data_IF_541161841726
#
_entry.id   IF_541161841726
#
_cell.length_a   1.000
_cell.length_b   1.000
_cell.length_c   1.000
_cell.angle_alpha   90.00
_cell.angle_beta   90.00
_cell.angle_gamma   90.00
#
_symmetry.space_group_name_H-M   'P 1'
#
loop_
_entity.id
_entity.type
_entity.pdbx_description
1 polymer ?
#
# COMPACT_ATOMS: atom_id res chain seq x y z
N UNK A 1 45.69 -22.39 -45.68
CA UNK A 1 45.35 -20.85 -44.88
C UNK A 1 43.95 -20.97 -45.39
N UNK A 2 42.42 -21.48 -45.41
CA UNK A 2 41.11 -21.29 -45.66
C UNK A 2 40.37 -21.48 -44.30
N UNK A 3 40.85 -22.22 -43.50
CA UNK A 3 39.70 -22.51 -42.11
C UNK A 3 39.28 -21.42 -41.01
N UNK A 4 40.58 -20.24 -41.09
CA UNK A 4 39.93 -19.11 -40.43
C UNK A 4 38.80 -17.92 -41.03
N UNK A 5 38.41 -18.14 -42.26
CA UNK A 5 37.17 -16.98 -42.48
C UNK A 5 36.46 -17.59 -42.44
N UNK A 6 35.92 -18.76 -42.71
CA UNK A 6 34.48 -19.67 -42.37
C UNK A 6 33.96 -19.49 -40.91
N UNK A 7 35.06 -19.82 -40.07
CA UNK A 7 34.66 -19.43 -38.49
C UNK A 7 34.76 -17.92 -38.20
N UNK A 8 34.95 -16.82 -38.87
CA UNK A 8 34.84 -15.46 -38.61
C UNK A 8 33.09 -15.27 -39.36
N UNK A 9 32.55 -16.01 -40.39
CA UNK A 9 31.77 -15.37 -41.08
C UNK A 9 30.60 -16.26 -40.72
N UNK A 10 30.78 -17.57 -39.88
CA UNK A 10 29.63 -18.09 -39.13
C UNK A 10 29.46 -17.41 -37.48
N UNK A 11 30.45 -16.80 -37.28
CA UNK A 11 30.33 -16.28 -36.34
C UNK A 11 29.51 -14.84 -36.21
N UNK A 12 29.70 -14.23 -37.42
CA UNK A 12 28.89 -12.51 -37.84
C UNK A 12 27.37 -13.01 -38.24
N UNK A 13 27.17 -14.58 -38.27
CA UNK A 13 25.73 -14.58 -38.87
C UNK A 13 25.31 -15.32 -37.86
N UNK A 14 25.20 -15.86 -36.54
CA UNK A 14 25.05 -16.19 -35.46
C UNK A 14 24.75 -15.07 -34.52
N UNK A 15 25.60 -13.68 -34.65
CA UNK A 15 25.65 -12.58 -34.13
C UNK A 15 24.28 -11.68 -34.55
N UNK A 16 24.32 -11.68 -35.83
CA UNK A 16 23.16 -11.66 -36.56
C UNK A 16 21.91 -12.09 -36.22
N UNK A 17 21.62 -13.52 -36.28
CA UNK A 17 20.35 -14.32 -35.97
C UNK A 17 20.42 -13.53 -34.60
N UNK A 18 21.08 -13.66 -33.57
CA UNK A 18 21.13 -12.88 -32.24
C UNK A 18 20.29 -11.78 -32.12
N UNK A 19 21.10 -10.51 -32.88
CA UNK A 19 20.17 -9.73 -32.82
C UNK A 19 19.23 -9.28 -33.37
N UNK A 20 18.76 -10.22 -34.14
CA UNK A 20 17.31 -10.20 -34.95
C UNK A 20 15.90 -11.48 -33.71
N UNK A 21 16.90 -12.10 -33.56
CA UNK A 21 15.67 -12.13 -31.97
C UNK A 21 15.37 -11.58 -30.92
N UNK A 22 16.65 -10.57 -30.83
CA UNK A 22 16.06 -9.55 -29.48
C UNK A 22 15.50 -8.81 -30.29
N UNK A 23 15.14 -7.87 -31.49
CA UNK A 23 14.28 -7.01 -32.04
C UNK A 23 13.15 -7.95 -32.30
N UNK A 24 12.80 -9.02 -32.16
CA UNK A 24 11.53 -9.74 -32.40
C UNK A 24 10.61 -9.73 -31.25
N UNK A 25 11.24 -9.40 -29.48
CA UNK A 25 10.62 -9.70 -28.40
C UNK A 25 9.49 -8.62 -28.44
N UNK A 26 8.40 -9.09 -28.19
CA UNK A 26 7.62 -8.24 -28.06
C UNK A 26 7.99 -7.27 -26.39
N UNK A 27 8.02 -6.10 -26.65
CA UNK A 27 7.68 -5.15 -24.81
C UNK A 27 6.17 -5.58 -24.66
N UNK A 28 6.56 -6.07 -23.50
CA UNK A 28 5.56 -6.25 -22.19
C UNK A 28 4.85 -5.05 -22.64
N UNK A 29 3.77 -4.62 -22.65
CA UNK A 29 3.24 -3.43 -22.05
C UNK A 29 3.28 -3.81 -20.19
N UNK A 30 4.05 -2.97 -19.42
CA UNK A 30 4.08 -3.05 -18.09
C UNK A 30 2.38 -2.90 -17.64
N UNK A 31 2.25 -3.96 -16.97
CA UNK A 31 0.43 -3.42 -16.68
C UNK A 31 0.93 -2.38 -15.63
N UNK A 32 0.10 -1.35 -16.07
CA UNK A 32 0.08 -0.48 -14.86
C UNK A 32 -0.52 -0.92 -13.85
N UNK A 33 0.41 -0.34 -12.48
CA UNK A 33 -0.15 -1.07 -11.23
C UNK A 33 -0.41 -0.18 -10.87
N UNK A 34 -2.30 -0.95 -10.83
CA UNK A 34 -3.68 -0.26 -10.24
C UNK A 34 -2.47 0.78 -8.84
N UNK A 35 -3.23 2.12 -9.27
CA UNK A 35 -2.21 3.16 -8.09
C UNK A 35 -3.46 2.64 -6.96
N UNK A 36 -4.12 1.92 -6.82
CA UNK A 36 -5.04 1.73 -5.68
C UNK A 36 -4.69 0.07 -5.05
N UNK A 37 -4.81 -0.05 -3.70
CA UNK A 37 -4.78 -1.74 -3.23
C UNK A 37 -5.66 -2.51 -3.19
N UNK A 38 -5.61 -3.58 -3.79
CA UNK A 38 -6.73 -4.55 -3.76
C UNK A 38 -8.11 -3.76 -3.22
N UNK A 39 -9.26 -4.75 -3.09
CA UNK A 39 -10.10 -4.07 -2.39
C UNK A 39 -9.70 -5.32 -1.24
N UNK A 40 -10.90 -4.81 0.04
CA UNK A 40 -10.45 -5.68 0.75
C UNK A 40 -9.84 -4.90 2.46
N UNK A 41 -9.13 -5.89 3.56
CA UNK A 41 -8.93 -5.15 4.28
C UNK A 41 -7.29 -5.45 4.57
N UNK A 42 -6.22 -4.71 4.82
CA UNK A 42 -5.17 -3.85 5.22
C UNK A 42 -4.79 -3.70 6.02
N UNK A 43 -3.57 -4.50 7.13
CA UNK A 43 -2.83 -3.90 7.77
C UNK A 43 -1.50 -3.09 7.20
N UNK A 44 -1.32 -2.15 7.86
CA UNK A 44 -0.37 -1.05 6.83
C UNK A 44 0.56 -0.11 8.52
N UNK A 45 1.57 0.28 8.30
CA UNK A 45 2.26 0.72 8.93
C UNK A 45 3.18 2.16 8.33
N UNK A 46 3.22 3.06 9.20
CA UNK A 46 3.68 4.84 8.70
C UNK A 46 4.59 4.96 9.52
N UNK A 47 6.13 5.12 9.24
CA UNK A 47 6.74 5.24 10.33
C UNK A 47 6.67 4.62 12.12
N UNK A 48 6.26 4.70 13.41
CA UNK A 48 5.71 4.11 14.31
C UNK A 48 4.26 3.70 14.04
N UNK A 49 3.61 4.19 13.59
CA UNK A 49 1.77 3.96 13.47
C UNK A 49 1.46 2.82 12.69
N UNK A 50 0.51 2.03 13.35
CA UNK A 50 -0.07 1.00 12.53
C UNK A 50 -1.53 1.59 11.96
N UNK A 51 -1.96 1.24 11.20
CA UNK A 51 -3.29 1.45 11.05
C UNK A 51 -3.73 0.73 9.63
N UNK A 52 -5.53 -0.27 9.92
CA UNK A 52 -5.91 -0.45 9.06
C UNK A 52 -6.87 0.00 8.08
N UNK A 53 -6.35 -0.45 6.51
CA UNK A 53 -7.42 0.19 5.56
C UNK A 53 -7.91 -0.53 4.72
N UNK A 54 -9.65 -0.33 4.80
CA UNK A 54 -10.79 -0.69 4.23
C UNK A 54 -10.73 -0.33 2.68
N UNK A 55 -10.39 -1.03 1.80
CA UNK A 55 -10.84 -1.17 0.27
C UNK A 55 -11.63 -0.82 -0.17
N UNK A 56 -12.74 -0.51 -0.42
CA UNK A 56 -13.91 -0.77 -0.76
C UNK A 56 -13.84 -2.09 -2.15
N UNK A 57 -14.86 -2.59 -2.45
CA UNK A 57 -15.13 -3.78 -3.75
C UNK A 57 -15.07 -2.49 -4.81
N UNK A 58 -14.78 -3.06 -6.04
CA UNK A 58 -14.58 -1.99 -7.56
C UNK A 58 -13.86 -0.98 -7.28
N UNK A 59 -13.22 -0.83 -6.13
CA UNK A 59 -12.21 0.86 -6.00
C UNK A 59 -11.32 0.96 -7.02
N UNK A 60 -10.96 0.31 -8.35
CA UNK A 60 -10.10 0.17 -9.30
C UNK A 60 -11.08 0.64 -10.90
N UNK A 61 -12.04 0.75 -10.77
CA UNK A 61 -12.98 1.49 -11.69
C UNK A 61 -13.25 2.71 -11.54
N UNK A 62 -13.53 2.91 -9.77
CA UNK A 62 -14.01 4.39 -8.95
C UNK A 62 -12.85 5.01 -8.76
N UNK A 63 -12.16 5.33 -9.35
CA UNK A 63 -10.72 6.11 -8.74
C UNK A 63 -10.94 7.33 -9.57
N UNK A 64 -10.23 8.16 -8.97
CA UNK A 64 -10.29 8.57 -7.09
C UNK A 64 -10.92 8.49 -6.16
N UNK A 65 -10.73 7.62 -5.18
CA UNK A 65 -11.69 7.37 -3.89
C UNK A 65 -11.90 8.57 -2.92
N UNK A 66 -12.60 8.90 -2.26
CA UNK A 66 -12.52 9.60 -1.01
C UNK A 66 -12.04 8.78 0.13
N UNK A 67 -11.05 9.64 0.95
CA UNK A 67 -10.49 9.09 2.24
C UNK A 67 -11.45 9.59 3.41
N UNK A 68 -11.84 8.55 3.93
CA UNK A 68 -12.58 8.70 5.70
C UNK A 68 -11.33 7.92 6.37
N UNK A 69 -10.76 9.17 7.60
CA UNK A 69 -9.65 8.77 8.47
C UNK A 69 -10.49 8.92 9.81
N UNK A 70 -11.24 7.60 10.61
CA UNK A 70 -11.78 7.13 11.53
C UNK A 70 -11.00 6.38 12.89
N UNK A 71 -10.97 7.72 13.72
CA UNK A 71 -10.35 7.68 15.26
C UNK A 71 -11.26 7.35 16.14
N UNK A 72 -10.12 5.68 16.78
CA UNK A 72 -10.97 5.34 18.29
C UNK A 72 -10.98 6.03 19.15
N UNK A 73 -11.86 6.15 20.61
CA UNK A 73 -11.50 6.90 21.44
C UNK A 73 -10.27 6.63 23.07
N UNK A 74 -10.66 7.19 23.64
CA UNK A 74 -9.21 6.88 24.65
C UNK A 74 -9.28 5.27 25.15
N UNK A 75 -8.30 4.83 25.06
CA UNK A 75 -7.88 2.96 25.78
C UNK A 75 -8.17 2.36 24.55
N UNK A 76 -8.77 3.06 23.62
CA UNK A 76 -9.39 1.86 22.26
C UNK A 76 -8.32 1.21 21.33
N UNK A 77 -8.21 0.83 20.20
CA UNK A 77 -7.66 0.41 18.73
C UNK A 77 -8.16 0.65 18.05
N UNK A 78 -7.67 0.50 16.75
CA UNK A 78 -8.13 0.24 15.29
C UNK A 78 -8.98 -0.93 14.90
N UNK A 79 -8.62 -2.36 15.45
CA UNK A 79 -9.41 -3.15 15.13
C UNK A 79 -10.68 -3.51 15.98
N UNK A 80 -10.75 -3.04 17.10
CA UNK A 80 -11.33 -2.37 17.89
C UNK A 80 -12.59 -1.74 17.60
N UNK A 81 -12.14 -0.74 17.10
CA UNK A 81 -13.18 0.56 16.33
C UNK A 81 -13.68 -0.17 14.84
N UNK A 82 -12.86 -0.45 14.26
CA UNK A 82 -13.42 -0.61 12.89
C UNK A 82 -14.70 -1.84 13.24
N UNK A 83 -14.55 -3.01 14.02
CA UNK A 83 -15.64 -3.85 14.35
C UNK A 83 -16.85 -2.45 14.99
N UNK A 84 -16.45 -2.09 16.04
CA UNK A 84 -17.52 -0.91 16.81
C UNK A 84 -18.38 0.14 15.53
N UNK A 85 -17.56 0.54 14.91
CA UNK A 85 -18.31 1.67 13.98
C UNK A 85 -19.16 1.32 12.38
N UNK A 86 -18.42 0.09 12.20
CA UNK A 86 -18.84 -1.35 11.01
C UNK A 86 -18.67 0.20 9.85
N UNK A 87 -17.62 0.99 10.01
CA UNK A 87 -17.47 1.71 8.33
C UNK A 87 -17.52 1.10 7.23
N UNK A 88 -16.93 0.18 7.45
CA UNK A 88 -16.23 -1.43 6.08
C UNK A 88 -17.95 -1.42 5.53
N UNK A 89 -18.97 -1.30 5.22
CA UNK A 89 -19.83 -1.54 5.17
C UNK A 89 -20.66 -0.62 4.34
N UNK A 90 -20.41 0.65 4.93
CA UNK A 90 -20.46 1.90 4.61
C UNK A 90 -19.55 2.56 3.06
N UNK A 91 -18.71 2.30 3.54
CA UNK A 91 -17.26 2.06 2.66
C UNK A 91 -17.68 1.06 1.03
N UNK A 92 -18.06 0.16 1.53
CA UNK A 92 -18.32 -0.73 0.22
C UNK A 92 -19.48 -0.46 -0.36
N UNK A 93 -20.55 0.46 0.15
CA UNK A 93 -21.83 0.85 -0.33
C UNK A 93 -21.84 1.77 -0.98
N UNK A 94 -20.76 3.00 -0.72
CA UNK A 94 -21.16 4.31 -1.09
C UNK A 94 -19.95 4.77 -1.69
N UNK A 95 -18.95 4.14 -1.56
CA UNK A 95 -17.38 4.09 -2.39
C UNK A 95 -16.58 4.95 -1.82
N UNK A 96 -15.82 4.41 -0.54
CA UNK A 96 -14.63 5.39 -0.40
C UNK A 96 -14.01 4.01 0.28
N UNK A 97 -13.23 4.72 1.02
CA UNK A 97 -11.69 3.92 1.59
C UNK A 97 -11.69 4.73 3.21
N UNK A 98 -11.71 3.55 4.12
CA UNK A 98 -11.65 4.06 5.62
C UNK A 98 -10.56 3.59 5.64
N UNK A 99 -9.61 4.81 7.01
CA UNK A 99 -8.28 4.40 7.29
C UNK A 99 -8.78 4.10 9.06
N UNK A 100 -8.43 2.96 9.39
CA UNK A 100 -8.57 2.70 10.92
C UNK A 100 -7.25 3.01 11.42
N UNK A 101 -6.63 4.14 12.47
CA UNK A 101 -5.14 4.68 12.83
C UNK A 101 -4.94 3.78 14.05
N UNK A 102 -4.30 3.29 14.79
CA UNK A 102 -3.95 2.62 16.25
C UNK A 102 -3.29 3.89 17.02
N UNK A 103 -4.09 3.84 18.26
CA UNK A 103 -3.13 5.09 18.97
C UNK A 103 -1.70 4.76 19.38
N UNK A 104 -1.48 5.34 20.11
CA UNK A 104 0.03 5.46 20.68
C UNK A 104 0.00 4.91 22.37
N UNK A 105 0.53 3.77 22.63
CA UNK A 105 0.49 2.97 24.17
C UNK A 105 1.96 1.62 24.01
N UNK A 106 1.90 1.25 25.58
CA UNK A 106 3.30 1.28 25.96
C UNK A 106 3.01 -0.69 25.99
N UNK A 107 1.47 -0.85 25.75
CA UNK A 107 0.91 -2.23 26.06
C UNK A 107 0.81 -3.18 24.25
N UNK A 108 1.68 -2.80 23.30
CA UNK A 108 1.16 -2.75 21.99
C UNK A 108 0.46 -2.32 21.62
N UNK A 109 -0.45 -3.01 20.89
CA UNK A 109 -1.94 -2.35 20.11
C UNK A 109 -2.95 -2.11 21.18
N UNK A 110 -2.77 -2.37 22.15
CA UNK A 110 -3.89 -2.43 23.15
C UNK A 110 -4.08 -0.84 24.04
N UNK A 111 -5.21 -0.10 25.01
CA UNK A 111 -4.95 1.17 25.81
C UNK A 111 -4.39 1.92 25.04
N UNK A 112 -4.85 2.06 23.90
CA UNK A 112 -3.93 3.24 22.99
C UNK A 112 -4.76 4.53 23.42
N UNK A 113 -3.59 5.73 23.09
CA UNK A 113 -3.91 7.47 23.19
C UNK A 113 -3.65 8.04 22.11
N UNK A 114 -4.12 9.21 22.52
CA UNK A 114 -4.24 9.95 21.40
C UNK A 114 -3.24 11.26 22.16
N UNK A 115 -2.40 11.81 21.43
CA UNK A 115 -1.90 13.28 22.04
C UNK A 115 -2.99 14.58 21.74
N UNK A 116 -3.54 14.37 22.56
CA UNK A 116 -5.43 15.31 22.29
C UNK A 116 -5.62 16.26 23.60
N UNK A 117 -4.55 16.48 23.63
CA UNK A 117 -4.77 17.49 25.21
C UNK A 117 -4.61 16.86 26.87
N UNK A 118 -5.65 16.90 27.03
CA UNK A 118 -6.17 16.80 28.10
C UNK A 118 -6.44 15.20 28.62
N UNK A 119 -5.88 14.14 29.19
CA UNK A 119 -5.33 12.90 29.20
C UNK A 119 -4.90 11.92 28.36
N UNK A 120 -4.28 10.72 28.17
CA UNK A 120 -3.42 10.08 29.47
C UNK A 120 -2.54 9.02 28.82
N UNK A 121 -1.76 8.56 29.53
CA UNK A 121 -0.79 8.12 28.39
C UNK A 121 0.22 8.26 27.48
N UNK A 122 0.72 7.49 27.02
CA UNK A 122 2.30 7.64 26.17
C UNK A 122 1.72 8.98 25.37
N UNK A 123 0.98 9.00 24.39
CA UNK A 123 0.32 10.00 23.54
C UNK A 123 1.05 11.09 24.03
N UNK A 124 0.46 11.34 25.27
CA UNK A 124 1.19 13.22 26.48
C UNK A 124 2.30 13.59 26.18
N UNK A 125 3.50 12.11 26.32
CA UNK A 125 4.56 12.50 26.52
C UNK A 125 5.22 13.34 24.96
N UNK A 126 3.95 12.79 23.95
CA UNK A 126 4.14 13.62 22.85
C UNK A 126 3.69 14.65 22.35
N UNK A 127 3.40 15.89 22.94
CA UNK A 127 3.00 16.90 22.64
C UNK A 127 3.01 17.24 21.08
N UNK A 128 1.82 17.94 20.04
CA UNK A 128 1.80 18.14 19.46
C UNK A 128 2.89 19.69 19.20
N UNK A 129 3.88 19.39 17.72
CA UNK A 129 4.91 20.32 18.04
C UNK A 129 3.94 21.53 17.58
N UNK A 130 3.98 22.34 18.68
CA UNK A 130 3.69 23.81 18.97
C UNK A 130 4.80 24.86 17.57
N UNK A 131 3.94 24.89 16.28
CA UNK A 131 4.19 25.71 15.67
C UNK A 131 4.83 27.10 15.96
#
# INVERSE_FOLDING_TARGET
MPRDADAAERRRRVIRLLLLLVLLMPASPAAAASRFPASGDHDRKLGKRTYIVHVPRDAAARAPLPVVVAFHGGGGNATGFAKYAGLDRVADREGFVVVYPDGTGRLGRRLLTWNAGDCCGQAQERPTPTT
#
